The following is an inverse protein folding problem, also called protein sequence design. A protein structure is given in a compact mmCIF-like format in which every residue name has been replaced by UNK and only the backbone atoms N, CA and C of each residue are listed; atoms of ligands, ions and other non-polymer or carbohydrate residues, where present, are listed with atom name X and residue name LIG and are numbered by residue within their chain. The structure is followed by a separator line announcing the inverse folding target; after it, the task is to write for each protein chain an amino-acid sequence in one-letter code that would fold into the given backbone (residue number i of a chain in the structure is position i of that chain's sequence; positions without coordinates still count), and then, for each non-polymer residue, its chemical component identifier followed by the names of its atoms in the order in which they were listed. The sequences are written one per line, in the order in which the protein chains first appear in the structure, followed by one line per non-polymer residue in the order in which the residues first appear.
data_IF_406654665629
#
_entry.id   IF_406654665629
#
_cell.length_a   1.000
_cell.length_b   1.000
_cell.length_c   1.000
_cell.angle_alpha   90.00
_cell.angle_beta   90.00
_cell.angle_gamma   90.00
#
_symmetry.space_group_name_H-M   'P 1'
#
loop_
_entity.id
_entity.type
_entity.pdbx_description
1 polymer ?
#
# COMPACT_ATOMS: atom_id res chain seq x y z
N UNK A 1 22.08 -0.34 -13.50
CA UNK A 1 21.04 1.16 -13.35
C UNK A 1 19.94 0.52 -13.22
N UNK A 2 18.42 0.49 -12.75
CA UNK A 2 17.94 -0.18 -12.63
C UNK A 2 16.87 0.65 -13.21
N UNK A 3 15.74 -0.02 -14.35
CA UNK A 3 14.64 0.93 -15.11
C UNK A 3 14.20 2.42 -14.23
N UNK A 4 13.99 3.28 -14.93
CA UNK A 4 12.74 4.13 -14.05
C UNK A 4 11.58 3.58 -13.72
N UNK A 5 11.24 2.46 -14.44
CA UNK A 5 9.87 1.97 -14.05
C UNK A 5 9.92 0.39 -13.09
N UNK A 6 10.69 0.90 -12.02
CA UNK A 6 11.21 -0.67 -10.88
C UNK A 6 9.92 -0.60 -10.25
N UNK A 7 9.44 -1.92 -9.91
CA UNK A 7 8.40 -2.53 -9.03
C UNK A 7 9.03 -3.05 -7.81
N UNK A 8 8.69 -2.77 -6.34
CA UNK A 8 9.07 -3.40 -5.80
C UNK A 8 8.08 -4.01 -5.37
N UNK A 9 8.10 -5.74 -5.54
CA UNK A 9 6.71 -6.19 -5.23
C UNK A 9 6.77 -7.27 -3.62
N UNK A 10 6.50 -6.61 -2.84
CA UNK A 10 6.61 -7.25 -1.39
C UNK A 10 5.46 -7.97 -1.02
N UNK A 11 5.51 -9.41 -0.72
CA UNK A 11 4.43 -10.15 -0.63
C UNK A 11 5.53 -11.59 0.44
N UNK A 12 4.10 -11.58 1.71
CA UNK A 12 4.50 -12.09 2.67
C UNK A 12 3.92 -13.81 2.27
N UNK A 13 3.47 -13.82 1.15
CA UNK A 13 3.02 -15.67 1.38
C UNK A 13 4.02 -16.00 0.24
N UNK A 14 4.24 -17.21 1.11
CA UNK A 14 5.39 -18.11 -0.02
C UNK A 14 4.41 -18.69 -1.10
N UNK A 15 3.34 -19.00 -1.43
CA UNK A 15 2.69 -19.13 -2.59
C UNK A 15 2.41 -18.47 -3.85
N UNK A 16 1.75 -17.50 -3.68
CA UNK A 16 1.75 -16.65 -4.77
C UNK A 16 3.53 -15.91 -4.62
N UNK A 17 4.12 -15.69 -4.15
CA UNK A 17 5.55 -15.44 -4.34
C UNK A 17 6.07 -16.45 -5.14
N UNK A 18 6.10 -17.68 -5.48
CA UNK A 18 6.38 -18.26 -6.52
C UNK A 18 5.90 -17.94 -7.56
N UNK A 19 5.11 -17.83 -7.57
CA UNK A 19 3.90 -17.01 -9.14
C UNK A 19 5.08 -15.63 -9.81
N UNK A 20 5.03 -14.87 -8.35
CA UNK A 20 5.43 -13.31 -8.71
C UNK A 20 7.01 -13.48 -9.06
N UNK A 21 7.96 -14.32 -8.72
CA UNK A 21 9.39 -14.74 -8.74
C UNK A 21 9.25 -15.50 -10.63
N UNK A 22 8.23 -16.28 -10.91
CA UNK A 22 8.48 -16.93 -11.87
C UNK A 22 7.73 -15.54 -13.22
N UNK A 23 6.95 -14.34 -12.52
CA UNK A 23 6.38 -13.38 -13.32
C UNK A 23 7.94 -12.33 -13.33
N UNK A 24 8.63 -12.13 -12.77
CA UNK A 24 9.80 -11.10 -12.37
C UNK A 24 10.93 -11.78 -13.14
N UNK A 25 10.84 -13.23 -13.73
CA UNK A 25 12.12 -13.30 -14.47
C UNK A 25 11.80 -12.99 -15.77
N UNK A 26 10.34 -12.91 -15.92
CA UNK A 26 10.05 -12.56 -17.55
C UNK A 26 9.59 -10.83 -17.81
N UNK A 27 9.69 -10.38 -16.36
CA UNK A 27 9.77 -8.50 -16.27
C UNK A 27 11.13 -8.39 -15.88
N UNK A 28 11.63 -7.84 -16.27
CA UNK A 28 12.67 -7.07 -15.48
C UNK A 28 12.50 -6.13 -14.68
N UNK A 29 11.39 -5.20 -14.68
CA UNK A 29 11.32 -4.51 -14.17
C UNK A 29 10.84 -4.99 -12.54
N UNK A 30 10.83 -5.76 -12.41
CA UNK A 30 9.79 -6.44 -11.10
C UNK A 30 11.24 -6.96 -10.12
N UNK A 31 11.57 -6.72 -8.88
CA UNK A 31 11.85 -7.30 -7.74
C UNK A 31 10.80 -7.55 -6.88
N UNK A 32 11.43 -9.04 -6.83
CA UNK A 32 10.07 -9.24 -5.67
C UNK A 32 10.77 -9.58 -4.56
N UNK A 33 10.02 -9.36 -3.04
CA UNK A 33 10.52 -9.12 -1.56
C UNK A 33 9.38 -10.62 -1.52
N UNK A 34 10.19 -11.17 -0.85
CA UNK A 34 9.33 -12.43 0.45
C UNK A 34 9.46 -11.63 1.99
N UNK A 35 8.58 -11.12 2.03
CA UNK A 35 8.38 -10.27 3.45
C UNK A 35 6.84 -10.19 4.12
N UNK A 36 7.29 -9.57 5.47
CA UNK A 36 6.04 -8.80 5.76
C UNK A 36 5.63 -7.35 5.65
N UNK A 37 5.25 -6.71 5.16
CA UNK A 37 4.74 -5.29 4.90
C UNK A 37 4.81 -4.49 6.27
N UNK A 38 3.93 -5.09 7.64
CA UNK A 38 4.02 -4.79 8.60
C UNK A 38 5.43 -4.46 9.33
N UNK A 39 6.45 -5.17 9.19
CA UNK A 39 8.21 -4.78 9.52
C UNK A 39 8.75 -4.22 7.86
N UNK A 40 8.80 -3.25 7.81
CA UNK A 40 9.28 -2.52 6.68
C UNK A 40 11.18 -2.54 6.57
N UNK A 41 11.44 -2.59 7.74
CA UNK A 41 12.54 -2.46 8.39
C UNK A 41 13.41 -3.82 8.19
N UNK A 42 12.74 -4.94 7.71
CA UNK A 42 13.43 -5.99 6.76
C UNK A 42 13.85 -6.31 5.74
N UNK A 43 13.44 -5.33 4.88
CA UNK A 43 13.47 -5.15 3.35
C UNK A 43 13.96 -3.59 3.01
N UNK A 44 14.60 -3.24 4.43
CA UNK A 44 14.83 -1.59 4.12
C UNK A 44 16.29 -1.55 3.07
N UNK A 45 17.06 -2.25 3.23
CA UNK A 45 18.38 -2.45 2.34
C UNK A 45 18.18 -2.96 1.24
N UNK A 46 16.41 -3.18 0.58
CA UNK A 46 16.44 -3.73 -0.68
C UNK A 46 15.85 -2.44 -1.29
N UNK A 47 14.64 -1.71 -0.82
CA UNK A 47 14.18 -0.67 -1.56
C UNK A 47 14.68 0.69 -1.41
N UNK A 48 14.53 1.08 -2.00
CA UNK A 48 15.41 2.68 -2.64
C UNK A 48 14.19 3.92 -1.99
N UNK A 49 14.21 4.56 -2.08
CA UNK A 49 13.10 5.56 -2.08
C UNK A 49 12.21 5.80 -3.54
N UNK A 50 11.22 5.37 -3.10
CA UNK A 50 9.90 5.44 -4.69
C UNK A 50 9.18 6.55 -4.56
N UNK A 51 8.84 7.01 -5.81
CA UNK A 51 7.75 8.00 -6.19
C UNK A 51 6.41 7.49 -5.51
N UNK A 52 5.95 6.82 -6.12
CA UNK A 52 4.70 5.63 -5.61
C UNK A 52 4.59 4.59 -4.66
N UNK A 53 3.90 4.74 -3.56
CA UNK A 53 3.48 3.29 -3.33
C UNK A 53 2.25 2.96 -3.05
N UNK A 54 2.15 1.55 -3.53
CA UNK A 54 0.71 1.04 -3.60
C UNK A 54 0.54 -0.17 -2.84
N UNK A 55 -0.65 -0.22 -2.06
CA UNK A 55 -1.43 -0.98 -0.71
C UNK A 55 -2.40 -1.50 -1.43
N UNK A 56 -2.46 -2.51 -2.02
CA UNK A 56 -3.66 -3.60 -1.62
C UNK A 56 -3.39 -5.24 -1.11
N UNK A 57 -3.75 -5.09 -0.24
CA UNK A 57 -4.05 -5.69 1.31
C UNK A 57 -5.00 -5.72 2.43
N UNK A 58 -4.81 -7.33 2.48
CA UNK A 58 -6.11 -7.53 3.53
C UNK A 58 -6.05 -7.52 5.06
N UNK A 59 -5.51 -6.68 5.40
CA UNK A 59 -4.87 -6.87 6.78
C UNK A 59 -6.09 -5.59 7.48
N UNK A 60 -6.12 -5.77 9.69
CA UNK A 60 -6.96 -5.06 9.66
C UNK A 60 -6.36 -3.65 9.91
N UNK A 61 -5.02 -3.76 10.47
CA UNK A 61 -4.51 -2.01 10.32
C UNK A 61 -3.48 -1.88 8.89
N UNK A 62 -4.15 -1.58 8.05
CA UNK A 62 -4.18 -1.16 6.98
C UNK A 62 -3.26 0.04 6.34
N UNK A 63 -3.61 1.79 7.59
CA UNK A 63 -3.21 2.87 7.61
C UNK A 63 -2.23 2.84 8.69
N UNK A 64 -1.54 2.00 9.59
CA UNK A 64 -0.58 2.00 10.07
C UNK A 64 0.37 1.27 9.28
N UNK A 65 0.31 0.38 8.60
CA UNK A 65 1.16 -0.41 7.41
C UNK A 65 1.47 0.73 6.62
N UNK A 66 0.70 1.23 5.91
CA UNK A 66 0.69 2.41 5.01
C UNK A 66 1.54 3.59 5.07
N UNK A 67 1.22 3.54 6.62
CA UNK A 67 2.38 4.98 6.93
C UNK A 67 3.71 4.37 7.36
N UNK A 68 3.84 3.22 7.95
CA UNK A 68 5.29 3.03 8.52
C UNK A 68 5.98 2.56 6.96
N UNK A 69 5.59 2.01 5.85
CA UNK A 69 6.01 2.00 4.42
C UNK A 69 6.28 3.26 4.06
N UNK A 70 5.93 3.83 4.25
CA UNK A 70 5.56 5.46 3.24
C UNK A 70 6.63 6.73 4.14
N UNK A 71 6.68 6.16 5.51
CA UNK A 71 7.72 6.63 6.16
C UNK A 71 9.18 6.29 6.13
N UNK A 72 9.45 5.47 5.40
CA UNK A 72 10.76 4.48 5.37
C UNK A 72 11.16 4.64 3.74
N UNK A 73 10.10 4.74 2.81
CA UNK A 73 10.52 4.81 0.82
C UNK A 73 9.74 5.55 0.34
N UNK A 74 8.71 6.36 0.76
CA UNK A 74 7.84 7.71 0.32
C UNK A 74 9.47 8.66 0.19
N UNK A 75 9.07 8.99 -1.00
CA UNK A 75 10.16 10.42 -1.27
C UNK A 75 9.07 11.40 -0.60
N UNK A 76 10.21 12.57 -0.56
CA UNK A 76 9.45 13.74 -0.49
C UNK A 76 8.00 14.18 -1.56
N UNK A 77 6.97 14.49 -1.38
CA UNK A 77 5.90 14.77 -2.09
C UNK A 77 5.74 13.55 -2.68
N UNK A 78 6.22 12.17 -2.52
CA UNK A 78 5.42 11.15 -3.35
C UNK A 78 4.06 10.65 -3.24
N UNK A 79 3.13 10.07 -3.64
CA UNK A 79 2.24 9.85 -3.89
C UNK A 79 2.21 8.38 -3.14
N UNK A 80 0.88 7.63 -2.09
CA UNK A 80 0.28 6.33 -1.62
C UNK A 80 -1.34 6.24 -2.48
N UNK A 81 -1.14 5.27 -3.11
CA UNK A 81 -2.65 4.28 -2.95
C UNK A 81 -2.30 3.34 -1.82
N UNK A 82 -3.85 3.48 -1.44
CA UNK A 82 -4.23 3.07 -0.27
C UNK A 82 -5.95 2.39 -0.95
N UNK A 83 -5.89 1.28 -1.43
CA UNK A 83 -6.86 0.16 -1.29
C UNK A 83 -7.50 -0.22 -0.13
N UNK A 84 -8.49 0.90 0.13
CA UNK A 84 -9.01 0.34 1.38
C UNK A 84 -10.52 -0.94 1.23
N UNK A 85 -10.22 -2.13 2.35
CA UNK A 85 -11.41 -2.86 1.79
C UNK A 85 -11.64 -2.27 3.29
N UNK A 86 -13.42 -2.32 3.40
CA UNK A 86 -14.11 -1.85 4.69
C UNK A 86 -14.25 -3.01 5.80
N UNK A 87 -14.64 -3.98 5.15
CA UNK A 87 -15.20 -5.23 6.12
C UNK A 87 -13.60 -6.08 6.09
N UNK A 88 -12.44 -5.79 5.68
CA UNK A 88 -11.27 -6.07 5.93
C UNK A 88 -11.05 -5.35 7.86
N UNK A 89 -11.46 -4.18 7.77
CA UNK A 89 -11.18 -3.38 9.22
C UNK A 89 -12.20 -3.39 10.22
N UNK A 90 -13.51 -3.65 10.28
CA UNK A 90 -14.56 -4.09 10.87
C UNK A 90 -16.09 -4.39 9.85
N UNK A 91 -16.02 -5.69 9.90
CA UNK A 91 -17.51 -6.27 9.05
C UNK A 91 -18.79 -5.78 9.89
N UNK A 92 -18.81 -5.15 11.05
CA UNK A 92 -20.12 -4.94 11.67
C UNK A 92 -20.98 -3.35 11.26
N UNK A 93 -19.45 -2.71 10.67
CA UNK A 93 -19.26 -0.88 10.98
C UNK A 93 -20.16 -0.90 9.18
N UNK A 94 -20.71 0.55 9.77
CA UNK A 94 -21.26 1.05 8.04
C UNK A 94 -19.91 1.36 7.58
N UNK A 95 -19.23 1.06 6.30
CA UNK A 95 -18.27 1.22 5.16
C UNK A 95 -18.33 2.90 5.69
N UNK A 96 -19.43 3.64 5.14
CA UNK A 96 -19.32 5.19 4.92
C UNK A 96 -18.54 6.07 6.22
N UNK A 97 -19.10 5.07 7.20
CA UNK A 97 -18.01 5.64 8.88
C UNK A 97 -16.59 5.00 8.75
N UNK A 98 -16.17 3.83 8.12
CA UNK A 98 -14.88 3.14 8.34
C UNK A 98 -14.45 4.32 7.65
N UNK A 99 -14.56 4.65 6.22
CA UNK A 99 -13.92 5.61 5.34
C UNK A 99 -13.63 6.71 5.53
N UNK A 100 -14.81 7.33 7.09
CA UNK A 100 -14.16 8.94 7.64
C UNK A 100 -13.19 8.31 8.53
N UNK A 101 -13.10 7.31 9.08
CA UNK A 101 -11.83 7.26 10.15
C UNK A 101 -10.53 7.12 10.03
N UNK A 102 -10.67 6.31 8.43
CA UNK A 102 -9.74 5.81 7.73
C UNK A 102 -8.81 7.16 7.07
N UNK A 103 -9.71 8.03 6.90
CA UNK A 103 -9.23 9.64 6.43
C UNK A 103 -8.35 10.67 7.34
N UNK A 104 -9.14 10.50 8.84
CA UNK A 104 -8.88 11.17 9.82
C UNK A 104 -7.63 10.04 10.71
N UNK A 105 -7.25 8.80 10.19
CA UNK A 105 -6.05 8.03 10.60
C UNK A 105 -4.84 8.59 9.71
N UNK A 106 -4.93 8.63 8.20
CA UNK A 106 -4.30 9.43 7.45
C UNK A 106 -3.81 10.38 7.53
N UNK A 107 -4.74 11.46 8.06
CA UNK A 107 -4.37 13.34 7.88
C UNK A 107 -3.48 13.31 9.37
N UNK A 108 -3.96 12.38 10.40
CA UNK A 108 -3.26 12.22 11.16
C UNK A 108 -1.55 11.58 11.61
N UNK A 109 -1.48 10.87 10.56
CA UNK A 109 -0.25 10.15 10.26
C UNK A 109 0.76 10.86 9.26
N UNK A 110 0.64 12.33 9.23
CA UNK A 110 1.21 13.03 8.24
C UNK A 110 0.67 12.65 6.64
N UNK A 111 0.02 12.39 6.13
CA UNK A 111 -0.45 12.19 4.99
C UNK A 111 -1.80 13.20 4.64
N UNK A 112 -1.88 13.87 3.04
CA UNK A 112 -2.72 14.44 2.97
C UNK A 112 -3.57 13.76 1.65
N UNK A 113 -4.32 13.85 2.05
CA UNK A 113 -5.63 12.58 1.18
C UNK A 113 -5.85 13.44 0.24
N UNK A 114 -5.86 13.34 -1.25
CA UNK A 114 -6.02 13.91 -2.11
C UNK A 114 -7.43 13.60 -2.84
N UNK A 115 -7.74 12.32 -2.75
CA UNK A 115 -8.58 11.97 -3.60
C UNK A 115 -9.18 10.59 -2.61
N UNK A 116 -10.74 10.31 -2.48
CA UNK A 116 -11.11 9.65 -1.79
C UNK A 116 -12.10 8.59 -2.60
N UNK A 117 -12.18 7.46 -3.57
CA UNK A 117 -13.16 7.52 -4.80
C UNK A 117 -13.62 5.56 -4.19
N UNK A 118 -14.90 5.97 -3.69
CA UNK A 118 -15.82 4.57 -3.79
C UNK A 118 -15.58 3.76 -5.00
N UNK A 119 -15.29 2.12 -4.74
CA UNK A 119 -15.06 1.72 -6.47
C UNK A 119 -16.38 1.06 -6.25
N UNK A 120 -17.34 1.36 -5.67
CA UNK A 120 -18.71 0.59 -6.06
C UNK A 120 -19.35 1.37 -7.37
N UNK A 121 -19.40 0.36 -8.15
CA UNK A 121 -20.26 -1.15 -8.28
C UNK A 121 -19.44 -1.96 -8.69
N UNK A 122 -17.97 -1.92 -8.58
CA UNK A 122 -17.12 -2.03 -9.19
C UNK A 122 -16.45 -3.34 -8.10
N UNK A 123 -16.63 -2.86 -7.34
CA UNK A 123 -16.16 -3.66 -5.41
C UNK A 123 -16.91 -2.56 -4.46
N UNK A 124 -18.06 -3.56 -3.94
CA UNK A 124 -18.28 -2.84 -2.73
C UNK A 124 -17.98 -2.68 -1.66
N UNK A 125 -17.96 -2.32 -0.47
CA UNK A 125 -17.41 -1.54 0.28
C UNK A 125 -15.89 -1.53 0.39
N UNK A 126 -15.68 -1.56 -0.52
CA UNK A 126 -14.06 -0.82 -1.12
C UNK A 126 -14.20 0.43 -1.34
N UNK A 127 -12.42 1.13 -1.42
CA UNK A 127 -12.43 2.44 -1.30
C UNK A 127 -11.03 2.70 -1.65
N UNK A 128 -10.67 3.59 -3.01
CA UNK A 128 -9.03 3.61 -3.03
C UNK A 128 -9.22 5.74 -2.39
N UNK A 129 -7.71 5.47 -1.69
CA UNK A 129 -7.13 6.52 -1.06
C UNK A 129 -6.30 6.90 -1.53
N UNK A 130 -6.19 8.24 -2.29
CA UNK A 130 -4.75 8.78 -2.91
C UNK A 130 -4.36 9.97 -2.08
N UNK A 131 -3.59 9.44 -1.51
CA UNK A 131 -2.47 10.47 -0.44
C UNK A 131 -1.46 10.88 -0.82
N UNK A 132 -0.59 12.34 -0.87
CA UNK A 132 0.47 12.52 -0.34
C UNK A 132 1.57 12.69 0.60
N UNK A 133 2.96 12.69 0.53
CA UNK A 133 3.29 12.42 1.55
C UNK A 133 3.98 13.96 2.00
N UNK A 134 3.55 14.97 3.21
CA UNK A 134 4.12 15.84 3.54
C UNK A 134 5.06 16.11 4.08
N UNK A 135 5.80 14.97 4.22
CA UNK A 135 7.61 15.34 4.52
C UNK A 135 8.51 16.29 3.83
#
# INVERSE_FOLDING_TARGET
MLPDDTIYAVEFSRTPFRKLTALSKRRGNIIPILADAFHPETYRMIVPDVEYLYQDVSQKDQVGMLLRNADIFLRKGGTACLMLKARSVDVTSDPARIFGKVRAELERGGMKVKRMIDLSPFQVDHAAFIVTGTR
#
